data_IF_508561787695
#
_entry.id   IF_508561787695
#
_cell.length_a   1.000
_cell.length_b   1.000
_cell.length_c   1.000
_cell.angle_alpha   90.00
_cell.angle_beta   90.00
_cell.angle_gamma   90.00
#
_symmetry.space_group_name_H-M   'P 1'
#
loop_
_entity.id
_entity.type
_entity.pdbx_description
1 polymer ?
#
# COMPACT_ATOMS: atom_id res chain seq x y z
N UNK A 1 14.01 -14.84 5.20
CA UNK A 1 12.19 -14.43 4.94
C UNK A 1 11.91 -15.87 5.22
N UNK A 2 10.19 -16.04 6.08
CA UNK A 2 9.76 -17.26 6.06
C UNK A 2 8.21 -16.88 5.79
N UNK A 3 7.66 -17.45 4.92
CA UNK A 3 6.20 -17.45 4.45
C UNK A 3 5.11 -18.52 5.56
N UNK A 4 4.11 -17.88 5.44
CA UNK A 4 3.33 -18.93 6.20
C UNK A 4 1.47 -18.90 5.43
N UNK A 5 1.14 -19.68 4.61
CA UNK A 5 -0.32 -19.68 3.77
C UNK A 5 -1.54 -20.81 4.88
N UNK A 6 -2.75 -20.00 4.58
CA UNK A 6 -3.78 -20.72 5.20
C UNK A 6 -4.19 -21.51 4.33
N UNK A 7 -5.27 -22.73 4.84
CA UNK A 7 -6.18 -23.91 4.08
C UNK A 7 -6.45 -23.36 2.42
N UNK A 8 -6.56 -21.92 2.05
CA UNK A 8 -7.11 -21.41 1.01
C UNK A 8 -6.04 -20.56 -0.34
N UNK A 9 -4.56 -21.57 0.54
CA UNK A 9 -3.12 -20.93 0.01
C UNK A 9 -3.26 -19.44 0.02
N UNK A 10 -3.59 -18.83 0.97
CA UNK A 10 -3.07 -17.19 1.21
C UNK A 10 -2.51 -16.96 1.80
N UNK A 11 -1.48 -15.65 1.55
CA UNK A 11 -0.02 -15.53 2.42
C UNK A 11 -1.08 -15.09 3.45
N UNK A 12 -0.89 -15.52 4.71
CA UNK A 12 -0.70 -14.99 6.32
C UNK A 12 0.04 -14.49 6.88
N UNK A 13 1.02 -14.68 6.54
CA UNK A 13 2.35 -14.27 7.83
C UNK A 13 3.50 -14.16 6.81
N UNK A 14 4.62 -13.03 6.80
CA UNK A 14 5.40 -12.77 6.40
C UNK A 14 6.88 -12.31 7.12
N UNK A 15 7.59 -12.96 7.61
CA UNK A 15 8.35 -12.99 8.94
C UNK A 15 10.32 -13.04 8.38
N UNK A 16 10.75 -11.94 8.67
CA UNK A 16 12.17 -11.27 8.34
C UNK A 16 12.76 -12.08 9.30
N UNK A 17 13.92 -12.54 9.02
CA UNK A 17 14.84 -13.01 10.22
C UNK A 17 16.23 -12.97 9.24
N UNK A 18 17.25 -12.64 10.80
CA UNK A 18 18.50 -12.58 10.44
C UNK A 18 19.19 -13.50 11.29
N UNK A 19 20.40 -14.25 10.64
CA UNK A 19 21.89 -15.00 11.56
C UNK A 19 22.28 -14.04 12.27
N UNK A 20 22.31 -13.89 13.83
CA UNK A 20 22.93 -13.09 14.59
C UNK A 20 24.76 -14.26 14.55
N UNK A 21 26.05 -13.72 14.30
CA UNK A 21 26.97 -13.87 14.47
C UNK A 21 27.27 -15.29 15.16
N UNK A 22 26.58 -15.54 15.97
CA UNK A 22 27.05 -16.78 16.57
C UNK A 22 25.93 -18.07 16.01
N UNK A 23 25.06 -17.83 14.68
CA UNK A 23 24.88 -18.74 14.31
C UNK A 23 23.28 -18.55 14.39
N UNK A 24 22.78 -18.10 15.14
CA UNK A 24 21.73 -18.18 15.96
C UNK A 24 20.23 -17.06 14.75
N UNK A 25 19.19 -18.03 14.62
CA UNK A 25 18.07 -16.72 14.32
C UNK A 25 17.39 -16.08 15.36
N UNK A 26 17.68 -14.38 14.69
CA UNK A 26 16.55 -13.80 15.02
C UNK A 26 15.80 -13.01 14.10
N UNK A 27 14.70 -13.26 14.92
CA UNK A 27 13.44 -12.99 14.33
C UNK A 27 13.19 -11.20 13.90
N UNK A 28 12.92 -10.59 12.98
CA UNK A 28 13.33 -9.31 12.32
C UNK A 28 11.48 -9.10 12.19
N UNK A 29 11.68 -7.55 11.62
CA UNK A 29 10.18 -7.22 11.21
C UNK A 29 9.14 -8.19 10.62
N UNK A 30 7.70 -8.59 11.01
CA UNK A 30 6.72 -9.53 10.75
C UNK A 30 5.42 -8.83 10.12
N UNK A 31 5.17 -8.60 9.45
CA UNK A 31 3.80 -8.92 8.31
C UNK A 31 2.58 -9.74 8.09
N UNK A 32 1.26 -10.26 8.72
CA UNK A 32 0.48 -10.12 8.59
C UNK A 32 -0.68 -10.20 7.94
N UNK A 33 -1.52 -10.75 7.23
CA UNK A 33 -2.70 -10.30 6.74
C UNK A 33 -3.70 -11.11 7.29
N UNK A 34 -5.03 -10.58 7.01
CA UNK A 34 -6.23 -11.35 7.22
C UNK A 34 -7.34 -11.00 5.71
N UNK A 35 -7.80 -11.83 5.89
CA UNK A 35 -9.16 -11.94 4.39
C UNK A 35 -9.86 -12.10 5.05
N UNK A 36 -11.05 -11.40 3.75
CA UNK A 36 -12.57 -12.06 4.03
C UNK A 36 -12.46 -14.01 3.56
N UNK A 37 -13.62 -13.95 3.24
CA UNK A 37 -14.02 -15.57 2.80
C UNK A 37 -14.49 -15.28 1.24
N UNK A 38 -14.13 -13.70 0.98
CA UNK A 38 -14.16 -13.85 -0.85
C UNK A 38 -12.54 -13.53 -1.27
N UNK A 39 -11.46 -13.45 -0.05
CA UNK A 39 -10.09 -13.24 -0.69
C UNK A 39 -9.69 -12.13 -0.47
N UNK A 40 -10.24 -11.52 -0.40
CA UNK A 40 -9.60 -9.47 0.02
C UNK A 40 -9.27 -9.60 1.29
N UNK A 41 -7.94 -8.40 1.18
CA UNK A 41 -7.78 -8.20 2.04
C UNK A 41 -8.21 -7.36 3.65
N UNK A 42 -8.93 -7.66 4.11
CA UNK A 42 -9.61 -6.89 5.24
C UNK A 42 -8.61 -6.00 6.70
N UNK A 43 -7.35 -6.70 6.60
CA UNK A 43 -6.28 -5.76 7.66
C UNK A 43 -5.09 -6.38 7.26
N UNK A 44 -4.28 -5.94 7.67
CA UNK A 44 -2.28 -5.40 7.53
C UNK A 44 -1.77 -5.11 8.79
N UNK A 45 -1.14 -6.18 9.38
CA UNK A 45 -0.50 -5.78 10.76
C UNK A 45 1.31 -5.40 9.87
N UNK A 46 1.32 -4.61 11.07
CA UNK A 46 3.14 -4.70 10.66
C UNK A 46 3.89 -4.29 11.74
N UNK A 47 4.31 -5.16 12.61
CA UNK A 47 5.54 -5.25 13.53
C UNK A 47 6.89 -5.04 12.60
N UNK A 48 7.58 -3.88 13.26
CA UNK A 48 9.02 -3.44 12.96
C UNK A 48 9.68 -4.88 13.30
N UNK A 49 9.53 -5.03 14.79
CA UNK A 49 10.49 -5.52 15.52
C UNK A 49 11.63 -5.20 16.28
N UNK A 50 11.43 -3.80 16.47
CA UNK A 50 12.82 -2.70 16.78
C UNK A 50 12.43 -1.82 18.25
N UNK A 51 11.74 -2.83 18.92
CA UNK A 51 11.71 -2.27 20.71
C UNK A 51 11.15 -1.30 21.12
N UNK A 52 10.65 -0.42 19.97
CA UNK A 52 9.92 0.67 20.18
C UNK A 52 8.78 1.42 19.77
N UNK A 53 8.00 0.56 18.24
CA UNK A 53 6.87 1.53 17.16
C UNK A 53 5.77 0.34 17.03
N UNK A 54 5.50 -0.52 18.15
CA UNK A 54 4.29 -1.18 18.19
C UNK A 54 4.00 -1.99 17.30
N UNK A 55 3.04 -2.58 17.29
CA UNK A 55 2.04 -3.42 15.83
C UNK A 55 1.20 -2.26 15.20
N UNK A 56 1.87 -2.02 14.08
CA UNK A 56 0.87 -0.90 12.86
C UNK A 56 -0.21 -1.84 12.22
N UNK A 57 -1.19 -1.36 12.00
CA UNK A 57 -2.49 -2.21 11.66
C UNK A 57 -3.58 -1.47 10.87
N UNK A 58 -3.39 -1.49 9.46
CA UNK A 58 -4.16 -0.93 8.45
C UNK A 58 -5.21 -1.68 8.67
N UNK A 59 -6.59 -1.23 8.55
CA UNK A 59 -8.21 -1.67 7.78
C UNK A 59 -8.27 -1.10 6.96
N UNK A 60 -8.96 -2.11 6.41
CA UNK A 60 -9.57 -1.86 4.14
C UNK A 60 -11.06 -1.87 4.60
N UNK A 61 -11.56 -0.98 3.77
CA UNK A 61 -13.20 -0.94 3.78
C UNK A 61 -12.91 -1.37 2.11
N UNK A 62 -14.11 -1.95 2.02
CA UNK A 62 -14.13 -2.49 0.25
C UNK A 62 -15.57 -2.25 -0.40
N UNK A 63 -15.48 -0.96 -1.81
CA UNK A 63 -16.40 -1.63 -2.35
C UNK A 63 -15.83 -2.70 -3.77
N UNK A 64 -16.69 -3.84 -4.05
CA UNK A 64 -16.38 -5.09 -4.75
C UNK A 64 -15.22 -5.74 -4.53
N UNK A 65 -14.47 -5.26 -5.07
CA UNK A 65 -12.78 -6.04 -4.82
C UNK A 65 -12.08 -5.31 -4.86
N UNK A 66 -12.46 -3.83 -4.72
CA UNK A 66 -11.24 -3.00 -4.71
C UNK A 66 -11.39 -2.08 -3.43
N UNK A 67 -10.55 -1.64 -2.27
CA UNK A 67 -10.45 -0.92 -1.15
C UNK A 67 -10.86 0.58 -1.69
N UNK A 68 -11.71 0.96 -1.35
CA UNK A 68 -12.23 2.53 -1.18
C UNK A 68 -11.63 3.27 0.01
N UNK A 69 -11.62 2.84 1.36
CA UNK A 69 -10.54 3.16 2.35
C UNK A 69 -9.73 2.79 3.00
N UNK A 70 -8.47 3.34 4.03
CA UNK A 70 -7.83 2.75 4.74
C UNK A 70 -7.87 3.20 5.95
N UNK A 71 -8.09 2.45 7.10
CA UNK A 71 -7.79 3.27 8.33
C UNK A 71 -6.38 2.70 9.25
N UNK A 72 -5.29 3.47 9.37
CA UNK A 72 -3.99 3.44 10.51
C UNK A 72 -4.55 3.42 11.78
N UNK A 73 -5.02 2.64 12.15
CA UNK A 73 -5.60 2.62 13.75
C UNK A 73 -4.31 2.90 14.45
N UNK A 74 -3.26 2.99 14.30
CA UNK A 74 -2.27 3.78 15.62
C UNK A 74 -2.57 5.10 15.90
N UNK A 75 -2.70 5.78 14.86
CA UNK A 75 -2.98 7.19 15.11
C UNK A 75 -3.92 8.05 14.37
N UNK A 76 -4.98 6.75 13.94
CA UNK A 76 -6.25 7.46 13.46
C UNK A 76 -6.61 8.22 12.35
N UNK A 77 -4.80 8.33 11.27
CA UNK A 77 -5.55 8.97 10.10
C UNK A 77 -5.80 7.70 9.23
N UNK A 78 -6.77 8.21 7.92
CA UNK A 78 -7.20 7.44 7.13
C UNK A 78 -7.45 7.92 5.51
N UNK A 79 -7.59 7.02 4.64
CA UNK A 79 -7.52 7.73 3.32
C UNK A 79 -8.50 7.20 2.47
N UNK A 80 -9.48 7.62 1.92
CA UNK A 80 -10.12 7.25 0.68
C UNK A 80 -9.80 7.69 -0.52
N UNK A 81 -9.83 6.69 -1.36
CA UNK A 81 -9.41 6.14 -2.93
C UNK A 81 -10.64 5.99 -3.56
N UNK A 82 -10.82 6.88 -4.78
CA UNK A 82 -11.42 7.35 -5.99
C UNK A 82 -11.19 6.72 -7.15
N UNK A 83 -11.80 5.29 -7.31
CA UNK A 83 -11.66 5.28 -8.72
C UNK A 83 -12.95 5.17 -9.82
N UNK A 84 -12.52 5.00 -11.11
CA UNK A 84 -13.12 5.41 -11.94
C UNK A 84 -12.23 5.41 -13.22
N UNK A 85 -13.27 5.57 -14.43
CA UNK A 85 -12.58 5.08 -15.61
C UNK A 85 -13.96 5.18 -16.69
N UNK A 86 -13.84 5.94 -18.31
CA UNK A 86 -14.84 5.14 -19.17
C UNK A 86 -14.05 3.68 -19.28
N UNK A 87 -15.06 2.47 -19.86
CA UNK A 87 -15.29 1.03 -20.00
C UNK A 87 -14.11 1.15 -21.11
N UNK A 88 -14.02 2.18 -22.49
CA UNK A 88 -13.64 2.17 -23.31
C UNK A 88 -12.24 2.23 -23.21
N UNK A 89 -10.85 2.91 -21.80
CA UNK A 89 -9.90 2.50 -21.69
C UNK A 89 -9.59 1.55 -20.82
N UNK A 90 -10.21 1.20 -19.80
CA UNK A 90 -9.98 0.13 -18.95
C UNK A 90 -11.02 -0.69 -18.29
N UNK A 91 -11.54 -2.19 -18.23
CA UNK A 91 -12.00 -3.08 -18.10
C UNK A 91 -12.25 -3.31 -16.79
N UNK A 92 -11.14 -2.63 -15.93
CA UNK A 92 -11.18 -2.28 -14.24
C UNK A 92 -11.30 -1.06 -14.15
N UNK A 93 -11.98 -0.61 -12.87
CA UNK A 93 -11.72 1.35 -12.26
C UNK A 93 -10.12 1.41 -11.96
N UNK A 94 -9.79 2.35 -12.34
CA UNK A 94 -8.53 2.88 -12.36
C UNK A 94 -8.37 4.19 -10.76
N UNK A 95 -7.19 4.15 -10.20
CA UNK A 95 -7.09 4.88 -9.21
C UNK A 95 -6.94 6.26 -9.87
N UNK A 96 -7.81 7.24 -9.97
CA UNK A 96 -7.98 8.60 -9.96
C UNK A 96 -7.50 9.44 -8.85
N UNK A 97 -8.02 9.37 -7.55
CA UNK A 97 -7.55 10.37 -6.59
C UNK A 97 -7.55 9.87 -5.29
N UNK A 98 -6.30 10.09 -4.36
CA UNK A 98 -6.64 9.86 -2.88
C UNK A 98 -6.94 10.90 -2.19
N UNK A 99 -7.67 10.80 -0.96
CA UNK A 99 -7.86 11.78 0.10
C UNK A 99 -6.87 11.40 1.18
N UNK A 100 -6.59 12.01 1.64
CA UNK A 100 -5.77 11.53 3.13
C UNK A 100 -6.01 12.75 3.89
N UNK A 101 -6.14 12.17 5.13
CA UNK A 101 -6.36 12.79 6.73
C UNK A 101 -5.79 11.93 7.91
N UNK A 102 -4.76 13.31 7.80
CA UNK A 102 -3.67 13.34 8.52
C UNK A 102 -4.09 13.47 10.07
N UNK A 103 -5.01 14.39 10.64
CA UNK A 103 -5.55 15.00 11.38
C UNK A 103 -6.63 15.78 11.31
N UNK A 104 -7.89 15.15 11.91
CA UNK A 104 -8.96 15.87 12.31
C UNK A 104 -10.02 15.74 10.49
N UNK A 105 -10.89 16.76 10.33
CA UNK A 105 -11.40 16.08 8.93
C UNK A 105 -11.50 17.02 7.83
N UNK A 106 -9.55 17.98 7.65
CA UNK A 106 -9.53 18.33 6.71
C UNK A 106 -8.74 17.40 5.85
N UNK A 107 -8.94 16.42 4.99
CA UNK A 107 -8.52 15.96 4.16
C UNK A 107 -7.59 16.48 2.97
N UNK A 108 -6.24 16.14 2.72
CA UNK A 108 -5.69 16.79 1.23
C UNK A 108 -5.84 15.37 0.12
N UNK A 109 -6.15 16.67 -1.35
CA UNK A 109 -6.28 15.49 -2.58
C UNK A 109 -5.28 15.54 -2.78
N UNK A 110 -5.16 14.41 -3.61
CA UNK A 110 -3.69 13.72 -4.15
C UNK A 110 -4.23 13.36 -5.55
N UNK A 111 -3.96 13.75 -6.78
CA UNK A 111 -4.08 13.01 -8.29
C UNK A 111 -3.50 12.41 -8.64
N UNK A 112 -3.43 11.01 -9.36
CA UNK A 112 -3.21 9.96 -9.84
C UNK A 112 -2.97 9.88 -11.53
N UNK A 113 -1.48 10.04 -12.21
CA UNK A 113 -1.59 9.93 -13.16
C UNK A 113 -1.08 8.74 -13.50
N UNK A 114 -1.73 8.26 -14.59
CA UNK A 114 -1.20 6.72 -14.99
C UNK A 114 -0.75 6.43 -16.71
N UNK A 115 0.23 5.56 -16.26
CA UNK A 115 0.56 5.12 -18.03
C UNK A 115 -0.76 4.46 -18.59
N UNK A 116 -0.35 4.34 -19.97
CA UNK A 116 -1.37 3.28 -20.69
C UNK A 116 -1.27 1.68 -20.59
N UNK A 117 -0.96 1.10 -19.40
CA UNK A 117 -0.78 0.13 -18.21
C UNK A 117 -1.63 -0.02 -17.29
N UNK A 118 -2.28 1.76 -16.94
CA UNK A 118 -2.49 1.82 -15.80
C UNK A 118 -1.70 2.20 -14.39
N UNK A 119 -0.32 1.93 -14.72
CA UNK A 119 0.59 2.38 -13.50
C UNK A 119 0.83 3.72 -12.82
N UNK A 120 1.26 3.93 -11.83
CA UNK A 120 1.12 5.44 -11.63
C UNK A 120 2.23 6.14 -12.08
N UNK A 121 2.12 6.91 -12.85
CA UNK A 121 3.46 7.42 -13.65
C UNK A 121 3.25 8.73 -13.12
N UNK A 122 3.02 9.54 -11.83
CA UNK A 122 2.49 10.42 -11.24
C UNK A 122 1.54 10.87 -10.36
N UNK A 123 2.44 11.39 -9.37
CA UNK A 123 1.14 12.20 -8.38
C UNK A 123 1.16 13.29 -8.21
N UNK A 124 -0.09 14.31 -8.32
CA UNK A 124 0.08 15.43 -7.94
C UNK A 124 -0.85 15.80 -6.28
N UNK A 125 0.11 16.49 -5.36
CA UNK A 125 -0.38 16.84 -4.31
C UNK A 125 -1.55 17.86 -4.28
N UNK A 126 -2.05 18.45 -3.35
CA UNK A 126 -2.98 19.14 -3.27
C UNK A 126 -2.82 20.30 -3.79
N UNK A 127 -3.95 21.11 -4.34
CA UNK A 127 -4.12 22.35 -4.78
C UNK A 127 -2.71 22.51 -6.18
N UNK A 128 -1.88 21.06 -6.63
CA UNK A 128 -1.59 21.31 -7.75
C UNK A 128 0.25 21.83 -7.05
N UNK A 129 0.41 21.69 -6.11
CA UNK A 129 1.80 22.08 -5.55
C UNK A 129 2.83 21.62 -6.22
N UNK A 130 2.68 20.52 -6.41
CA UNK A 130 4.35 19.57 -6.31
C UNK A 130 3.85 18.37 -7.39
N UNK A 131 4.70 17.97 -8.18
CA UNK A 131 3.91 16.89 -8.86
C UNK A 131 5.21 15.79 -8.54
N UNK A 132 4.90 14.56 -8.14
CA UNK A 132 5.79 13.82 -8.34
C UNK A 132 5.64 12.46 -9.47
N UNK A 133 6.56 11.95 -10.27
CA UNK A 133 6.91 11.30 -11.22
C UNK A 133 7.52 9.92 -10.54
N UNK A 134 6.89 8.81 -11.20
CA UNK A 134 7.66 7.49 -11.06
C UNK A 134 7.76 6.96 -12.80
N UNK A 135 9.08 6.15 -12.58
CA UNK A 135 9.37 5.08 -13.35
C UNK A 135 9.49 3.64 -13.10
N UNK A 136 9.17 2.64 -13.61
CA UNK A 136 9.44 1.33 -13.37
C UNK A 136 10.56 0.53 -14.59
N UNK A 137 11.38 -0.21 -14.43
CA UNK A 137 11.93 -1.06 -14.75
C UNK A 137 10.50 -1.91 -15.54
N UNK A 138 11.27 -2.92 -15.86
CA UNK A 138 10.18 -4.58 -16.92
C UNK A 138 9.19 -4.82 -16.07
N UNK A 139 9.75 -5.28 -14.87
CA UNK A 139 9.06 -6.02 -13.99
C UNK A 139 8.73 -5.21 -12.67
N UNK A 140 8.45 -3.98 -12.86
CA UNK A 140 7.83 -2.99 -11.62
C UNK A 140 8.71 -2.55 -10.65
N UNK A 141 9.98 -2.56 -10.57
CA UNK A 141 10.64 -2.09 -10.01
C UNK A 141 10.79 -0.26 -9.92
N UNK A 142 10.41 0.43 -8.96
CA UNK A 142 10.70 2.09 -9.08
C UNK A 142 12.17 2.51 -8.99
N UNK A 143 12.06 3.78 -9.84
CA UNK A 143 13.15 4.02 -10.32
C UNK A 143 13.80 5.55 -10.10
N UNK A 144 14.65 5.83 -9.64
CA UNK A 144 15.80 5.22 -9.09
C UNK A 144 15.23 4.42 -7.83
N UNK A 145 15.63 3.14 -7.49
CA UNK A 145 15.69 2.05 -6.39
C UNK A 145 15.91 2.99 -5.10
N UNK A 146 16.86 3.96 -5.19
CA UNK A 146 16.78 4.86 -3.77
C UNK A 146 16.89 6.20 -3.99
N UNK A 147 15.56 6.28 -3.53
CA UNK A 147 15.51 7.71 -3.33
C UNK A 147 13.77 8.11 -2.48
N UNK A 148 13.16 9.48 -1.85
CA UNK A 148 12.43 8.95 -0.82
C UNK A 148 11.27 9.18 -1.39
N UNK A 149 11.07 8.08 -2.67
CA UNK A 149 9.80 8.58 -2.79
C UNK A 149 8.54 8.01 -2.18
N UNK A 150 8.64 6.99 -0.78
CA UNK A 150 7.44 6.57 -0.80
C UNK A 150 6.69 7.56 0.80
N UNK A 151 7.67 8.64 1.21
CA UNK A 151 7.69 9.64 1.93
C UNK A 151 7.68 10.99 1.32
N UNK A 152 5.94 11.98 1.41
CA UNK A 152 4.84 10.27 1.60
C UNK A 152 3.92 10.48 0.47
N UNK A 153 2.89 9.49 0.43
CA UNK A 153 1.91 9.75 -0.10
C UNK A 153 1.78 8.77 -1.53
N UNK A 154 2.88 8.14 -2.01
CA UNK A 154 2.12 6.92 -2.48
C UNK A 154 2.57 5.16 -2.11
N UNK A 155 1.57 5.05 -1.82
CA UNK A 155 1.23 3.48 -1.37
C UNK A 155 0.81 2.70 -2.90
N UNK A 156 0.01 3.25 -3.75
CA UNK A 156 -0.52 2.20 -5.17
C UNK A 156 0.71 2.33 -6.32
N UNK A 157 1.36 1.75 -6.74
CA UNK A 157 2.54 2.30 -7.30
C UNK A 157 2.49 1.54 -8.75
N UNK A 158 2.77 0.44 -9.19
CA UNK A 158 2.68 -0.14 -10.24
C UNK A 158 1.10 -1.19 -10.49
N UNK A 159 0.99 -0.81 -10.98
CA UNK A 159 -0.58 -1.31 -11.80
C UNK A 159 -1.38 -0.98 -10.88
N UNK A 160 -1.62 0.23 -9.85
CA UNK A 160 -2.32 1.10 -9.34
C UNK A 160 -2.31 -0.28 -7.81
N UNK A 161 -1.13 -1.12 -8.10
CA UNK A 161 -1.19 -2.33 -5.98
C UNK A 161 0.03 -1.80 -5.59
N UNK A 162 -0.86 -1.82 -4.25
CA UNK A 162 0.12 -1.54 -2.69
C UNK A 162 1.56 -2.57 -3.08
#
# INVERSE_FOLDING_TARGET
MDYTYDREDRLITAQAYQTNPRGHRVDREVTRLYYDGLGRRLAKEYDPKDGGGGVRRTEYVLDGLDPVAEYEMWNGQWRDYYRGGVEAFSPTPMLLAMRHFPEGTEGQTYWYHLDGQGSVAGLTKHLGQSTHNYRYDAYGQVLPAQSNFTDPHNHSTFLGKE
#
